data_IF_386427242084
#
_entry.id   IF_386427242084
#
_cell.length_a   1.000
_cell.length_b   1.000
_cell.length_c   1.000
_cell.angle_alpha   90.00
_cell.angle_beta   90.00
_cell.angle_gamma   90.00
#
_symmetry.space_group_name_H-M   'P 1'
#
loop_
_entity.id
_entity.type
_entity.pdbx_description
1 polymer ?
#
# COMPACT_ATOMS: atom_id res chain seq x y z
N UNK A 1 -35.11 -2.59 8.09
CA UNK A 1 -33.91 -2.81 8.77
C UNK A 1 -33.47 -1.14 8.98
N UNK A 2 -33.69 0.03 9.90
CA UNK A 2 -33.69 0.89 10.63
C UNK A 2 -32.52 1.39 10.01
N UNK A 3 -32.06 2.34 9.04
CA UNK A 3 -30.51 3.12 8.46
C UNK A 3 -29.98 3.13 9.50
N UNK A 4 -29.36 2.67 9.88
CA UNK A 4 -27.84 3.19 11.15
C UNK A 4 -27.50 4.19 11.42
N UNK A 5 -27.47 5.30 11.65
CA UNK A 5 -27.07 6.56 11.61
C UNK A 5 -25.69 6.76 11.60
N UNK A 6 -24.76 6.80 10.16
CA UNK A 6 -23.69 6.53 9.77
C UNK A 6 -22.40 7.87 10.69
N UNK A 7 -21.64 7.19 11.65
CA UNK A 7 -20.92 7.53 12.33
C UNK A 7 -19.73 8.33 11.57
N UNK A 8 -19.88 9.52 10.66
CA UNK A 8 -19.03 10.40 9.92
C UNK A 8 -18.16 10.92 10.88
N UNK A 9 -17.58 11.04 11.75
CA UNK A 9 -16.33 11.45 13.08
C UNK A 9 -15.71 10.49 12.84
N UNK A 10 -16.34 9.02 13.16
CA UNK A 10 -15.39 8.03 13.20
C UNK A 10 -14.71 7.66 11.74
N UNK A 11 -15.63 7.63 10.35
CA UNK A 11 -15.46 7.51 9.36
C UNK A 11 -14.38 8.51 9.20
N UNK A 12 -14.21 10.07 8.77
CA UNK A 12 -13.29 10.90 9.05
C UNK A 12 -12.13 10.70 9.52
N UNK A 13 -11.89 10.62 10.48
CA UNK A 13 -11.08 9.90 11.84
C UNK A 13 -10.25 8.53 11.23
N UNK A 14 -11.01 7.71 10.37
CA UNK A 14 -10.35 6.85 9.73
C UNK A 14 -9.57 7.13 8.61
N UNK A 15 -10.39 8.17 7.83
CA UNK A 15 -9.72 8.46 6.55
C UNK A 15 -8.50 9.35 6.63
N UNK A 16 -8.56 10.21 7.47
CA UNK A 16 -7.32 11.25 7.61
C UNK A 16 -6.08 9.90 8.34
N UNK A 17 -6.47 9.11 9.14
CA UNK A 17 -5.37 7.95 9.39
C UNK A 17 -5.03 7.10 7.73
N UNK A 18 -5.43 7.09 7.12
CA UNK A 18 -5.29 6.64 5.77
C UNK A 18 -4.10 7.77 5.42
N UNK A 19 -4.19 8.69 4.97
CA UNK A 19 -3.41 9.61 4.99
C UNK A 19 -2.20 9.73 5.42
N UNK A 20 -2.20 9.21 6.66
CA UNK A 20 -0.82 9.55 7.69
C UNK A 20 -0.05 8.31 7.35
N UNK A 21 -0.78 6.99 7.19
CA UNK A 21 0.13 6.15 6.80
C UNK A 21 0.72 6.11 5.57
N UNK A 22 0.15 6.94 4.93
CA UNK A 22 0.64 6.96 3.64
C UNK A 22 2.12 8.56 4.01
N UNK A 23 1.74 9.35 4.58
CA UNK A 23 2.87 10.30 4.59
C UNK A 23 3.90 9.44 5.01
N UNK A 24 3.59 8.75 5.89
CA UNK A 24 5.23 7.84 6.74
C UNK A 24 6.00 6.60 6.02
N UNK A 25 4.90 6.02 5.12
CA UNK A 25 5.48 5.30 4.30
C UNK A 25 6.45 5.93 2.83
N UNK A 26 5.61 7.08 2.20
CA UNK A 26 6.53 8.13 1.80
C UNK A 26 7.56 8.95 2.13
N UNK A 27 8.07 9.06 3.23
CA UNK A 27 9.30 9.56 3.43
C UNK A 27 10.02 9.15 3.73
N UNK A 28 9.87 7.73 3.30
CA UNK A 28 11.32 6.96 3.56
C UNK A 28 12.11 6.93 2.32
N UNK A 29 11.60 7.05 1.20
CA UNK A 29 12.09 7.50 -0.30
C UNK A 29 13.18 8.79 0.03
N UNK A 30 12.89 9.73 0.27
CA UNK A 30 13.51 11.21 0.37
C UNK A 30 14.62 10.52 1.38
N UNK A 31 14.60 9.85 2.32
CA UNK A 31 15.65 9.95 3.25
C UNK A 31 16.56 8.68 2.75
N UNK A 32 16.35 7.66 1.94
CA UNK A 32 16.91 6.52 1.19
C UNK A 32 17.15 6.86 0.36
N UNK A 33 17.19 8.07 -0.65
CA UNK A 33 17.95 8.57 -1.81
C UNK A 33 19.18 9.23 -0.67
N UNK A 34 18.97 10.00 0.31
CA UNK A 34 20.43 10.72 0.92
C UNK A 34 20.87 9.50 1.39
N UNK A 35 20.73 8.63 1.70
CA UNK A 35 22.16 7.56 2.39
C UNK A 35 22.18 7.28 1.25
N UNK A 36 21.63 6.72 0.35
CA UNK A 36 21.46 6.08 -1.63
C UNK A 36 22.69 6.84 -1.76
N UNK A 37 23.39 7.71 -1.37
CA UNK A 37 24.74 8.77 -1.84
C UNK A 37 25.86 8.02 -0.96
N UNK A 38 25.63 7.55 0.12
CA UNK A 38 26.83 7.27 1.29
C UNK A 38 27.08 5.66 0.78
N UNK A 39 25.54 5.45 0.64
CA UNK A 39 26.11 3.40 0.50
C UNK A 39 24.87 3.10 -0.41
N UNK A 40 25.53 2.62 -1.70
CA UNK A 40 24.44 2.06 -2.70
C UNK A 40 23.06 1.25 -2.65
N UNK A 41 23.57 0.34 -1.73
CA UNK A 41 22.30 -0.35 -0.92
C UNK A 41 21.41 0.48 -0.12
N UNK A 42 21.77 1.86 0.28
CA UNK A 42 20.62 2.46 1.63
C UNK A 42 19.17 2.90 0.36
N UNK A 43 19.23 3.41 -0.09
CA UNK A 43 17.84 3.10 -0.94
C UNK A 43 16.70 2.94 -1.12
N UNK A 44 16.92 1.49 -1.05
CA UNK A 44 15.96 0.46 -0.77
C UNK A 44 15.52 -0.05 0.45
N UNK A 45 16.92 0.30 1.64
CA UNK A 45 16.83 -0.31 2.40
C UNK A 45 16.12 0.15 3.64
N UNK A 46 14.95 1.46 3.71
CA UNK A 46 14.12 1.63 4.32
C UNK A 46 12.91 1.04 4.24
N UNK A 47 12.86 1.23 2.56
CA UNK A 47 11.48 0.39 2.18
C UNK A 47 11.17 -1.53 2.54
N UNK A 48 12.22 -1.90 2.76
CA UNK A 48 12.79 -2.94 3.17
C UNK A 48 12.10 -3.44 4.66
N UNK A 49 12.71 -2.72 5.13
CA UNK A 49 12.51 -2.48 6.31
C UNK A 49 11.01 -1.96 7.13
N UNK A 50 9.92 -1.34 6.04
CA UNK A 50 8.62 -1.33 6.69
C UNK A 50 8.24 -2.39 6.07
N UNK A 51 8.83 -2.80 5.37
CA UNK A 51 7.73 -4.16 4.66
C UNK A 51 7.88 -5.14 5.56
N UNK A 52 9.45 -5.64 6.07
CA UNK A 52 10.09 -6.58 7.10
C UNK A 52 8.98 -6.42 8.12
N UNK A 53 8.91 -5.29 8.96
CA UNK A 53 8.00 -5.03 10.11
C UNK A 53 6.45 -5.05 9.88
N UNK A 54 5.70 -5.74 8.86
CA UNK A 54 4.65 -6.05 8.32
C UNK A 54 4.66 -7.26 8.52
N UNK A 55 5.84 -8.04 8.11
CA UNK A 55 5.99 -9.71 8.85
C UNK A 55 6.01 -10.12 10.24
N UNK A 56 6.44 -9.06 10.81
CA UNK A 56 6.65 -9.12 12.54
C UNK A 56 5.45 -8.46 13.26
N UNK A 57 5.01 -7.65 12.97
CA UNK A 57 3.84 -7.25 13.35
C UNK A 57 2.02 -6.89 13.12
N UNK A 58 2.11 -7.80 12.55
CA UNK A 58 0.97 -8.24 11.05
C UNK A 58 -0.15 -8.82 12.61
N UNK A 59 0.56 -10.21 13.10
CA UNK A 59 -0.32 -10.98 13.82
C UNK A 59 -0.39 -10.07 15.43
N UNK A 60 0.49 -9.60 16.03
CA UNK A 60 0.30 -8.57 16.84
C UNK A 60 -0.43 -7.80 16.66
N UNK A 61 -0.37 -6.68 15.88
CA UNK A 61 -1.68 -6.03 15.63
C UNK A 61 -2.54 -6.49 15.97
N UNK A 62 -3.02 -7.80 14.91
CA UNK A 62 -4.52 -8.55 14.89
C UNK A 62 -4.68 -8.65 16.26
N UNK A 63 -4.03 -8.89 17.47
CA UNK A 63 -3.86 -9.21 18.96
C UNK A 63 -4.49 -8.44 19.76
N UNK A 64 -3.62 -6.76 19.50
CA UNK A 64 -3.91 -5.75 19.74
C UNK A 64 -5.30 -5.21 19.92
N UNK A 65 -6.09 -5.72 18.58
CA UNK A 65 -7.28 -5.30 18.44
C UNK A 65 -8.34 -5.67 19.08
N UNK A 66 -7.89 -6.70 19.60
CA UNK A 66 -8.93 -7.87 20.66
C UNK A 66 -8.75 -7.81 21.63
N UNK A 67 -7.65 -7.35 21.89
CA UNK A 67 -7.61 -6.94 23.59
C UNK A 67 -7.74 -5.57 23.95
N UNK A 68 -7.27 -4.70 23.16
CA UNK A 68 -7.22 -3.03 22.97
C UNK A 68 -8.51 -2.65 22.48
N UNK A 69 -9.10 -2.67 21.56
CA UNK A 69 -9.30 -2.58 20.59
C UNK A 69 -9.37 -1.67 19.67
N UNK A 70 -10.15 -0.75 18.98
CA UNK A 70 -9.40 -0.21 17.35
C UNK A 70 -9.10 1.21 18.47
N UNK A 71 -9.78 2.15 19.09
CA UNK A 71 -9.00 3.56 19.62
C UNK A 71 -7.78 3.39 19.86
N UNK A 72 -7.65 2.27 21.12
CA UNK A 72 -6.26 2.14 21.94
C UNK A 72 -5.43 1.71 21.45
N UNK A 73 -5.87 0.86 19.86
CA UNK A 73 -4.43 0.14 19.14
C UNK A 73 -3.82 1.68 18.11
N UNK A 74 -5.12 2.77 18.03
CA UNK A 74 -4.56 3.59 16.71
C UNK A 74 -3.47 4.33 17.64
N UNK A 75 -4.06 4.48 18.89
CA UNK A 75 -3.66 5.64 19.55
C UNK A 75 -2.28 4.48 19.95
N UNK A 76 -1.83 3.93 20.11
CA UNK A 76 -0.17 3.07 20.68
C UNK A 76 0.31 2.85 19.07
N UNK A 77 -0.38 3.01 18.10
CA UNK A 77 0.11 3.04 16.83
C UNK A 77 0.58 4.44 16.47
N UNK A 78 0.13 5.50 16.78
CA UNK A 78 0.60 6.85 16.72
C UNK A 78 1.46 7.33 17.40
N UNK A 79 1.68 6.95 18.84
CA UNK A 79 2.53 7.03 19.62
C UNK A 79 4.08 6.24 19.22
N UNK A 80 4.10 5.17 18.38
CA UNK A 80 5.18 4.78 18.15
C UNK A 80 5.54 5.20 16.64
N UNK A 81 4.66 5.75 15.59
CA UNK A 81 4.67 6.49 14.58
C UNK A 81 6.07 7.73 14.72
N UNK A 82 5.34 8.30 16.18
CA UNK A 82 6.18 9.14 16.43
C UNK A 82 7.56 9.23 16.92
N UNK A 83 7.98 8.54 17.99
CA UNK A 83 8.98 7.62 18.13
C UNK A 83 10.06 7.05 16.87
N UNK A 84 9.20 6.40 15.95
CA UNK A 84 9.71 6.16 14.72
C UNK A 84 10.46 6.88 13.58
N UNK A 85 9.48 8.44 14.14
CA UNK A 85 10.37 9.38 13.03
C UNK A 85 11.30 10.12 13.77
N UNK A 86 11.09 10.24 15.33
CA UNK A 86 12.26 11.04 16.18
C UNK A 86 13.57 9.89 15.65
N UNK A 87 13.14 8.95 15.94
CA UNK A 87 14.67 7.89 15.47
C UNK A 87 15.06 8.15 14.02
N UNK A 88 14.47 8.21 13.33
CA UNK A 88 14.86 8.75 11.95
C UNK A 88 15.33 10.32 12.19
N UNK A 89 14.81 11.01 12.86
CA UNK A 89 15.13 12.16 12.78
C UNK A 89 16.56 12.41 13.91
N UNK A 90 17.10 11.52 14.52
CA UNK A 90 18.07 11.20 15.44
C UNK A 90 19.40 10.89 14.54
N UNK A 91 18.74 9.73 13.31
CA UNK A 91 19.55 9.39 12.73
C UNK A 91 20.45 10.16 11.64
N UNK A 92 19.82 11.46 11.22
CA UNK A 92 20.62 12.07 10.71
C UNK A 92 21.57 13.44 11.83
N UNK A 93 21.18 13.62 12.46
CA UNK A 93 21.98 14.48 14.00
C UNK A 93 23.26 13.37 13.97
N UNK A 94 23.32 11.89 14.52
CA UNK A 94 24.62 11.35 14.77
C UNK A 94 24.78 10.12 13.18
N UNK A 95 24.58 10.90 12.37
CA UNK A 95 25.06 10.51 10.76
C UNK A 95 25.24 8.99 10.63
N UNK A 96 24.02 8.15 11.29
CA UNK A 96 24.21 6.62 11.18
C UNK A 96 23.02 5.98 10.55
N UNK A 97 23.24 5.30 9.32
CA UNK A 97 22.68 4.73 8.87
C UNK A 97 21.23 3.47 9.45
N UNK A 98 22.45 2.83 10.74
CA UNK A 98 21.50 1.59 11.18
C UNK A 98 20.63 2.39 12.15
N UNK A 99 20.58 3.81 12.36
CA UNK A 99 19.74 4.23 13.25
C UNK A 99 18.51 4.73 12.40
N UNK A 100 18.84 5.29 11.61
CA UNK A 100 17.71 5.47 10.29
C UNK A 100 16.95 3.95 9.88
N UNK A 101 17.45 2.71 9.33
CA UNK A 101 17.02 1.44 9.57
C UNK A 101 15.90 0.97 10.95
N UNK A 102 16.16 1.60 11.95
CA UNK A 102 15.52 1.23 13.41
C UNK A 102 14.35 1.83 13.05
N UNK A 103 14.62 3.39 12.83
CA UNK A 103 13.25 4.55 12.59
C UNK A 103 12.81 3.78 11.75
N UNK A 104 12.93 3.62 10.49
CA UNK A 104 12.16 2.90 9.37
C UNK A 104 11.24 1.64 9.50
N UNK A 105 11.68 0.88 10.82
CA UNK A 105 10.91 -0.63 11.37
C UNK A 105 10.31 -0.27 12.15
N UNK A 106 10.66 0.53 12.94
CA UNK A 106 9.43 1.14 14.04
C UNK A 106 8.42 2.34 13.51
N UNK A 107 8.64 2.76 12.55
CA UNK A 107 7.72 3.31 11.56
C UNK A 107 6.55 2.04 10.74
N UNK A 108 7.66 1.39 10.30
CA UNK A 108 6.43 -0.01 9.79
C UNK A 108 5.49 -0.62 10.86
N UNK A 109 6.10 -1.11 11.99
CA UNK A 109 5.27 -1.25 12.89
C UNK A 109 3.99 -0.45 12.91
N UNK A 110 3.93 1.11 13.07
CA UNK A 110 3.13 1.98 13.46
C UNK A 110 1.93 1.44 11.99
N UNK A 111 2.87 2.31 11.28
CA UNK A 111 1.71 1.50 9.60
C UNK A 111 1.04 0.20 9.44
N UNK A 112 1.56 -0.41 9.90
CA UNK A 112 1.44 -2.01 10.01
C UNK A 112 0.03 -2.27 10.88
N UNK A 113 0.52 -1.30 12.34
CA UNK A 113 -1.00 -1.62 13.32
C UNK A 113 -2.00 -0.44 12.35
N UNK A 114 -1.81 0.53 12.11
CA UNK A 114 -2.85 1.60 11.96
C UNK A 114 -3.84 0.76 10.17
N UNK A 115 -2.95 0.27 9.48
CA UNK A 115 -3.72 -0.31 8.63
C UNK A 115 -4.67 -1.93 9.16
N UNK A 116 -4.25 -2.53 9.79
CA UNK A 116 -4.85 -3.50 10.97
C UNK A 116 -6.38 -2.85 11.21
N UNK A 117 -6.10 -1.16 11.89
CA UNK A 117 -7.26 -0.83 12.48
C UNK A 117 -8.20 -0.13 11.29
N UNK A 118 -7.91 0.75 10.64
CA UNK A 118 -8.85 1.45 9.62
C UNK A 118 -9.48 0.80 8.66
N UNK A 119 -8.68 -0.58 8.42
CA UNK A 119 -9.30 -1.19 7.09
C UNK A 119 -10.76 -2.11 7.54
N UNK A 120 -10.52 -3.19 9.24
CA UNK A 120 -11.90 -3.44 9.07
C UNK A 120 -12.77 -2.34 9.85
N UNK A 121 -11.96 -1.48 10.44
CA UNK A 121 -13.08 0.20 10.79
C UNK A 121 -13.98 0.51 9.42
N UNK A 122 -13.58 0.76 8.83
CA UNK A 122 -13.78 1.32 7.57
C UNK A 122 -15.37 0.29 7.60
N UNK A 123 -14.79 -0.94 7.31
CA UNK A 123 -15.35 -1.86 6.68
C UNK A 123 -17.10 -1.93 7.57
N UNK A 124 -16.49 -2.25 8.61
CA UNK A 124 -17.52 -1.91 9.73
C UNK A 124 -18.81 -1.17 9.91
N UNK A 125 -18.09 0.22 9.83
CA UNK A 125 -18.83 1.70 9.74
C UNK A 125 -19.31 1.39 8.39
N UNK A 126 -19.52 1.15 7.59
CA UNK A 126 -20.20 1.06 6.22
C UNK A 126 -21.28 -0.12 6.03
N UNK A 127 -20.94 -1.09 7.36
CA UNK A 127 -21.88 -2.21 7.28
C UNK A 127 -21.32 -3.00 6.49
N UNK A 128 -20.58 -3.81 5.94
CA UNK A 128 -19.79 -4.41 5.26
C UNK A 128 -20.35 -4.79 3.32
N UNK A 129 -19.84 -5.13 3.12
CA UNK A 129 -20.06 -5.58 1.56
C UNK A 129 -19.56 -4.30 0.65
N UNK A 130 -20.46 -3.80 -0.25
CA UNK A 130 -20.36 -2.87 -1.64
C UNK A 130 -20.17 -1.74 -0.39
N UNK A 131 -21.33 -0.97 0.45
CA UNK A 131 -20.82 0.70 1.20
C UNK A 131 -19.83 0.13 2.12
N UNK A 132 -18.96 -0.84 3.03
CA UNK A 132 -18.00 -1.05 3.46
C UNK A 132 -16.50 -0.43 2.54
N UNK A 133 -16.61 -1.56 1.58
CA UNK A 133 -15.58 -1.33 0.45
C UNK A 133 -15.42 0.16 -0.07
N UNK A 134 -16.47 0.70 -0.22
CA UNK A 134 -16.71 2.17 -0.90
C UNK A 134 -15.91 3.10 0.68
N UNK A 135 -16.49 2.79 1.50
CA UNK A 135 -15.36 3.88 2.18
C UNK A 135 -14.10 3.59 2.69
N UNK A 136 -13.80 1.90 2.61
CA UNK A 136 -12.06 1.56 1.86
C UNK A 136 -11.25 1.79 1.27
N UNK A 137 -11.81 2.23 0.03
CA UNK A 137 -11.66 2.84 -0.99
C UNK A 137 -11.50 4.85 -0.94
N UNK A 138 -12.66 5.13 -0.58
CA UNK A 138 -12.29 6.81 -0.49
C UNK A 138 -11.09 6.58 0.29
N UNK A 139 -11.09 6.33 1.39
CA UNK A 139 -9.85 6.26 2.20
C UNK A 139 -8.12 5.97 1.79
N UNK A 140 -8.45 4.76 0.67
CA UNK A 140 -7.41 4.72 -0.44
C UNK A 140 -7.26 5.35 -1.21
N UNK A 141 -7.82 6.52 -1.77
CA UNK A 141 -7.88 7.66 -2.35
C UNK A 141 -6.96 8.34 -1.60
N UNK A 142 -7.57 8.91 -0.29
CA UNK A 142 -6.79 10.12 0.40
C UNK A 142 -5.14 9.74 0.38
N UNK A 143 -4.85 7.96 0.90
CA UNK A 143 -3.39 7.85 1.21
C UNK A 143 -2.84 8.31 -0.12
N UNK A 144 -3.76 8.02 -1.52
CA UNK A 144 -2.92 7.73 -2.54
C UNK A 144 -2.59 9.15 -2.68
N UNK A 145 -3.16 10.08 -2.73
CA UNK A 145 -3.61 11.65 -3.11
C UNK A 145 -2.34 11.97 -1.74
N UNK A 146 -2.35 11.82 -0.76
CA UNK A 146 -1.01 12.25 0.46
C UNK A 146 0.34 11.13 -0.53
N UNK A 147 0.19 10.32 -0.62
CA UNK A 147 1.67 9.70 -1.43
C UNK A 147 2.26 10.69 -2.36
N UNK A 148 1.53 10.58 -3.01
CA UNK A 148 1.99 11.75 -3.92
C UNK A 148 2.47 13.02 -3.69
N UNK A 149 2.20 13.32 -2.80
CA UNK A 149 2.33 14.94 -2.43
C UNK A 149 3.27 14.81 -1.43
N UNK A 150 3.82 13.76 -0.30
CA UNK A 150 4.61 13.58 0.29
C UNK A 150 6.04 13.88 -0.26
N UNK A 151 6.52 13.24 -1.35
CA UNK A 151 7.74 13.21 -1.97
C UNK A 151 7.74 14.47 -2.90
N UNK A 152 6.73 15.17 -3.04
CA UNK A 152 6.71 16.97 -3.36
C UNK A 152 7.16 17.55 -2.90
N UNK A 153 6.47 17.21 -1.58
CA UNK A 153 7.05 18.58 -0.35
C UNK A 153 8.61 18.57 -0.05
N UNK A 154 8.48 16.67 0.30
CA UNK A 154 10.19 16.60 0.23
C UNK A 154 11.03 16.88 -0.50
N UNK A 155 10.82 17.50 -2.29
CA UNK A 155 11.56 17.42 -3.57
C UNK A 155 11.74 18.76 -3.47
N UNK A 156 10.41 19.70 -3.38
CA UNK A 156 10.34 21.34 -2.65
C UNK A 156 11.62 22.13 -1.71
N UNK A 157 12.01 21.09 -1.08
CA UNK A 157 12.39 21.45 0.36
C UNK A 157 13.85 20.86 0.17
N UNK A 158 14.00 20.30 -0.68
CA UNK A 158 15.27 19.98 -1.14
C UNK A 158 15.94 20.03 -2.17
N UNK A 159 16.41 21.56 -3.06
CA UNK A 159 17.14 21.70 -4.12
C UNK A 159 17.70 20.19 -5.03
N UNK A 160 19.05 20.62 -4.70
CA UNK A 160 20.02 19.49 -5.26
C UNK A 160 20.62 18.55 -3.49
N UNK A 161 19.87 17.31 -4.24
CA UNK A 161 19.86 15.84 -3.42
C UNK A 161 21.47 16.18 -3.26
N UNK A 162 21.92 16.12 -1.97
CA UNK A 162 23.29 15.60 -1.46
C UNK A 162 23.46 14.96 -0.02
N UNK A 163 24.64 14.13 -0.02
CA UNK A 163 24.57 13.58 1.25
C UNK A 163 24.17 14.12 2.79
N UNK A 164 24.52 15.64 2.28
CA UNK A 164 23.98 16.63 3.35
C UNK A 164 23.14 17.26 3.70
N UNK A 165 21.91 16.89 2.71
CA UNK A 165 20.75 17.48 2.44
C UNK A 165 19.73 17.08 3.65
N UNK A 166 20.47 16.10 4.40
CA UNK A 166 19.29 15.31 6.28
C UNK A 166 19.09 17.01 6.70
N UNK A 167 19.77 18.35 6.63
CA UNK A 167 18.63 19.26 7.78
C UNK A 167 17.24 19.69 6.91
N UNK A 168 17.79 19.96 5.55
CA UNK A 168 16.57 20.40 4.52
C UNK A 168 15.11 19.31 4.90
N UNK A 169 15.51 17.95 4.89
CA UNK A 169 14.41 17.08 5.09
C UNK A 169 13.62 17.46 6.30
N UNK A 170 14.32 17.58 7.25
CA UNK A 170 14.30 17.93 9.03
C UNK A 170 12.76 18.54 9.06
N UNK A 171 12.84 19.46 8.70
CA UNK A 171 11.26 19.94 9.05
C UNK A 171 10.00 19.50 8.59
N UNK A 172 10.62 18.24 7.63
CA UNK A 172 9.12 17.61 7.46
C UNK A 172 8.89 16.90 8.23
N UNK A 173 10.01 16.11 8.74
CA UNK A 173 10.16 14.83 9.57
C UNK A 173 9.56 15.50 11.17
N UNK A 174 9.53 16.66 11.78
CA UNK A 174 9.02 17.09 12.24
C UNK A 174 8.15 16.94 12.45
N UNK A 175 7.32 17.87 11.43
CA UNK A 175 5.99 18.55 10.89
C UNK A 175 5.26 16.77 11.05
N UNK A 176 5.61 15.45 10.91
CA UNK A 176 5.27 14.68 11.01
C UNK A 176 5.20 13.92 12.46
N UNK A 177 5.76 14.38 13.01
CA UNK A 177 6.27 14.11 14.88
C UNK A 177 4.76 14.96 14.80
N UNK A 178 4.74 16.11 14.65
CA UNK A 178 3.75 17.13 15.30
C UNK A 178 2.35 16.66 14.98
N UNK A 179 2.10 16.25 13.77
CA UNK A 179 0.87 15.30 13.21
C UNK A 179 0.52 14.31 13.97
N UNK A 180 1.42 13.36 14.24
CA UNK A 180 1.17 12.22 14.99
C UNK A 180 0.27 12.63 16.60
N UNK A 181 1.44 13.36 16.78
CA UNK A 181 0.83 13.69 18.61
C UNK A 181 -0.55 14.45 18.62
N UNK A 182 -0.56 15.36 17.05
CA UNK A 182 -2.33 15.69 16.96
C UNK A 182 -3.05 15.23 17.00
N UNK A 183 -3.01 14.27 16.21
CA UNK A 183 -3.90 12.83 15.94
C UNK A 183 -3.91 11.84 17.10
N UNK A 184 -3.16 11.83 17.94
CA UNK A 184 -3.26 10.97 18.80
C UNK A 184 -4.06 12.13 20.53
N UNK A 185 -3.58 13.43 20.18
CA UNK A 185 -4.59 14.07 20.99
C UNK A 185 -6.07 13.95 20.42
N UNK A 186 -6.35 14.45 19.33
CA UNK A 186 -7.78 14.39 18.77
C UNK A 186 -8.31 13.30 19.02
N UNK A 187 -8.07 11.92 18.15
CA UNK A 187 -8.52 10.63 18.74
C UNK A 187 -8.76 10.19 20.23
N UNK A 188 -7.45 10.65 21.13
CA UNK A 188 -7.95 10.40 22.52
C UNK A 188 -9.56 10.70 23.01
N UNK A 189 -9.88 12.05 22.00
CA UNK A 189 -11.37 12.94 22.84
C UNK A 189 -12.48 12.62 21.72
N UNK A 190 -11.92 11.96 20.79
CA UNK A 190 -13.46 11.49 19.71
C UNK A 190 -13.88 9.95 20.43
N UNK A 191 -15.17 10.33 20.55
CA UNK A 191 -16.15 8.56 21.02
C UNK A 191 -16.34 7.53 19.73
N UNK A 192 -15.64 6.02 19.76
CA UNK A 192 -15.45 5.97 18.71
C UNK A 192 -16.12 4.13 18.94
N UNK A 193 -17.13 4.16 18.07
CA UNK A 193 -17.97 2.88 18.80
C UNK A 193 -17.04 1.32 18.58
N UNK A 194 -17.17 1.21 19.42
CA UNK A 194 -15.96 -0.40 19.10
C UNK A 194 -17.16 -1.49 19.17
N UNK A 195 -17.45 -1.83 18.15
CA UNK A 195 -18.36 -3.10 17.69
C UNK A 195 -17.65 -4.27 18.16
N UNK A 196 -16.38 -4.69 18.57
CA UNK A 196 -16.03 -5.94 18.87
C UNK A 196 -15.22 -5.52 20.25
N UNK A 197 -15.27 -4.75 21.55
CA UNK A 197 -14.50 -3.90 22.33
C UNK A 197 -14.52 -5.63 23.69
N UNK A 198 -15.57 -6.38 22.88
CA UNK A 198 -15.37 -7.40 24.06
C UNK A 198 -14.92 -8.40 23.45
N UNK A 199 -14.23 -8.66 22.68
CA UNK A 199 -13.51 -10.09 21.84
C UNK A 199 -12.31 -10.72 22.96
N UNK A 200 -11.86 -10.08 24.04
CA UNK A 200 -10.68 -10.57 24.95
C UNK A 200 -11.35 -11.92 25.42
N UNK A 201 -12.51 -12.33 25.78
CA UNK A 201 -13.33 -13.11 26.29
C UNK A 201 -13.98 -14.53 25.66
N UNK A 202 -14.03 -14.16 24.37
CA UNK A 202 -14.05 -15.09 22.91
C UNK A 202 -13.40 -15.79 22.69
N UNK A 203 -13.78 -17.34 23.23
CA UNK A 203 -12.62 -18.50 22.83
C UNK A 203 -12.87 -18.73 20.81
N UNK A 204 -11.43 -18.55 20.60
CA UNK A 204 -11.81 -19.05 19.16
C UNK A 204 -10.99 -20.53 18.93
N UNK A 205 -12.17 -20.86 18.35
CA UNK A 205 -11.94 -22.11 18.22
C UNK A 205 -11.20 -22.83 17.00
N UNK A 206 -11.14 -21.77 15.94
CA UNK A 206 -10.69 -22.22 14.46
C UNK A 206 -9.42 -20.73 14.55
N UNK A 207 -8.44 -20.87 13.64
CA UNK A 207 -7.88 -19.84 13.22
C UNK A 207 -8.66 -18.75 11.69
N UNK A 208 -8.11 -17.85 11.73
CA UNK A 208 -8.59 -17.49 10.76
C UNK A 208 -8.31 -18.01 8.80
N UNK A 209 -7.49 -19.03 9.04
CA UNK A 209 -6.91 -19.79 8.32
C UNK A 209 -7.83 -20.68 8.12
N UNK A 210 -8.86 -21.30 8.88
CA UNK A 210 -10.38 -22.06 8.12
C UNK A 210 -10.79 -21.91 7.61
N UNK A 211 -11.19 -20.54 7.28
CA UNK A 211 -12.11 -19.77 6.09
C UNK A 211 -11.08 -19.85 4.96
N UNK A 212 -12.21 -21.01 4.23
CA UNK A 212 -10.92 -20.54 2.59
C UNK A 212 -11.06 -19.45 2.23
N UNK A 213 -11.83 -18.53 1.61
CA UNK A 213 -11.57 -17.76 1.53
C UNK A 213 -11.04 -16.12 1.65
N UNK A 214 -10.87 -16.56 3.28
CA UNK A 214 -9.51 -15.38 4.14
C UNK A 214 -8.32 -16.19 3.74
N UNK A 215 -8.74 -17.41 3.79
CA UNK A 215 -6.91 -17.77 3.70
C UNK A 215 -6.69 -17.60 2.12
N UNK A 216 -7.35 -17.93 1.09
CA UNK A 216 -6.94 -17.67 -0.33
C UNK A 216 -6.71 -15.91 -0.44
N UNK A 217 -7.50 -15.11 0.37
CA UNK A 217 -7.48 -13.91 0.27
C UNK A 217 -6.20 -13.33 1.36
N UNK A 218 -5.80 -13.83 1.95
CA UNK A 218 -4.30 -13.42 2.26
C UNK A 218 -3.01 -13.66 1.24
N UNK A 219 -3.30 -14.94 0.70
CA UNK A 219 -2.06 -15.38 -0.51
C UNK A 219 -2.70 -13.95 -1.63
N UNK A 220 -3.55 -13.77 -1.79
CA UNK A 220 -4.38 -12.77 -2.98
C UNK A 220 -3.76 -11.29 -2.28
N UNK A 221 -3.44 -10.72 -1.24
CA UNK A 221 -2.85 -9.63 -0.78
C UNK A 221 -1.46 -9.66 -0.98
N UNK A 222 -0.57 -10.37 -0.85
CA UNK A 222 0.18 -10.89 -1.00
C UNK A 222 0.94 -10.92 -2.22
N UNK A 223 0.43 -11.44 -3.18
CA UNK A 223 0.52 -11.02 -4.86
C UNK A 223 0.36 -10.03 -4.71
N UNK A 224 -0.99 -9.22 -4.97
CA UNK A 224 -1.41 -7.63 -4.90
C UNK A 224 -0.32 -6.86 -5.03
N UNK A 225 0.21 -6.52 -3.52
CA UNK A 225 1.32 -5.27 -2.87
C UNK A 225 2.56 -5.99 -4.02
N UNK A 226 3.04 -7.31 -3.76
CA UNK A 226 4.11 -7.64 -5.24
C UNK A 226 3.74 -7.04 -6.52
N UNK A 227 2.46 -7.26 -7.31
CA UNK A 227 2.03 -6.77 -8.45
C UNK A 227 2.17 -4.83 -8.36
N UNK A 228 1.41 -4.23 -7.55
CA UNK A 228 1.97 -3.07 -6.86
C UNK A 228 3.13 -2.39 -7.16
N UNK A 229 4.04 -2.94 -6.68
CA UNK A 229 5.71 -2.41 -6.46
C UNK A 229 6.26 -2.56 -7.44
N UNK A 230 6.14 -4.16 -7.96
CA UNK A 230 6.87 -4.31 -8.98
C UNK A 230 6.42 -4.02 -9.96
N UNK A 231 5.68 -3.87 -10.42
CA UNK A 231 4.95 -3.13 -11.66
C UNK A 231 5.90 -2.23 -12.47
N UNK A 232 5.44 -0.96 -11.35
CA UNK A 232 5.72 0.35 -11.96
C UNK A 232 7.72 0.61 -11.40
N UNK A 233 8.03 -0.64 -10.36
CA UNK A 233 9.53 -0.37 -10.26
C UNK A 233 10.78 -0.88 -11.04
N UNK A 234 9.79 -2.25 -11.95
CA UNK A 234 10.63 -2.97 -13.18
C UNK A 234 11.25 -2.12 -14.22
N UNK A 235 10.03 -1.05 -14.39
CA UNK A 235 9.93 -0.32 -15.45
C UNK A 235 10.94 0.69 -15.49
N UNK A 236 10.63 1.48 -14.22
CA UNK A 236 11.43 2.20 -13.86
C UNK A 236 13.41 1.62 -13.75
N UNK A 237 13.30 0.39 -13.32
CA UNK A 237 14.85 0.04 -13.50
C UNK A 237 15.16 -0.15 -15.05
N UNK A 238 14.32 -0.74 -15.91
CA UNK A 238 14.46 -0.97 -17.35
C UNK A 238 14.91 0.24 -17.93
N UNK A 239 13.99 1.38 -18.23
CA UNK A 239 14.08 2.59 -18.64
C UNK A 239 15.80 3.26 -17.82
N UNK A 240 15.93 3.32 -16.89
CA UNK A 240 16.75 3.87 -16.46
C UNK A 240 18.20 3.04 -16.71
N UNK A 241 17.81 2.15 -16.74
CA UNK A 241 19.36 1.07 -17.25
C UNK A 241 19.27 0.85 -18.69
N UNK A 242 18.89 0.50 -19.10
CA UNK A 242 18.76 0.46 -20.65
C UNK A 242 18.05 1.35 -21.86
N UNK A 243 17.27 2.27 -21.63
CA UNK A 243 16.96 3.55 -22.40
C UNK A 243 17.82 3.78 -23.35
N UNK A 244 18.48 3.92 -22.88
CA UNK A 244 20.05 4.54 -24.28
C UNK A 244 19.75 5.85 -24.69
N UNK A 245 19.29 6.85 -23.80
CA UNK A 245 18.72 8.16 -24.22
C UNK A 245 19.34 9.13 -22.76
N UNK A 246 19.67 10.32 -23.18
CA UNK A 246 20.69 11.20 -22.19
C UNK A 246 18.84 11.46 -21.39
N UNK A 247 18.97 11.93 -19.73
CA UNK A 247 17.64 11.87 -19.00
C UNK A 247 16.81 10.02 -19.23
N UNK A 248 17.37 9.25 -19.33
CA UNK A 248 16.40 8.18 -19.10
C UNK A 248 15.93 7.47 -17.81
N UNK A 249 16.72 8.15 -16.97
CA UNK A 249 16.72 8.34 -15.72
C UNK A 249 15.28 8.86 -15.08
N UNK A 250 15.14 10.05 -15.29
CA UNK A 250 14.38 11.29 -15.58
C UNK A 250 12.79 10.85 -15.97
N UNK A 251 12.95 10.32 -17.25
CA UNK A 251 11.63 9.66 -17.71
C UNK A 251 11.11 8.19 -17.38
N UNK A 252 11.69 7.40 -16.47
CA UNK A 252 11.77 6.23 -16.19
C UNK A 252 11.03 7.05 -14.67
N UNK A 253 11.31 7.88 -14.17
CA UNK A 253 10.69 8.41 -12.67
C UNK A 253 9.08 8.86 -13.01
N UNK A 254 9.46 9.26 -14.16
CA UNK A 254 7.81 10.10 -14.26
C UNK A 254 6.87 8.94 -15.15
N UNK A 255 7.43 8.04 -15.68
CA UNK A 255 6.55 6.73 -16.08
C UNK A 255 5.35 6.45 -14.87
N UNK A 256 7.24 5.94 -14.05
CA UNK A 256 6.78 5.10 -12.29
C UNK A 256 5.41 6.28 -12.06
N UNK A 257 5.75 7.80 -11.86
CA UNK A 257 4.73 8.35 -11.44
C UNK A 257 3.08 8.81 -12.02
N UNK A 258 3.46 8.07 -13.45
CA UNK A 258 1.94 8.47 -14.00
C UNK A 258 1.21 7.37 -13.50
N UNK A 259 2.17 5.83 -13.45
CA UNK A 259 1.56 4.59 -12.66
C UNK A 259 0.89 4.61 -11.36
N UNK A 260 1.60 5.37 -10.63
CA UNK A 260 0.76 6.36 -8.98
C UNK A 260 -0.61 6.90 -9.51
N UNK A 261 -0.21 8.00 -10.35
CA UNK A 261 -1.18 8.99 -10.42
C UNK A 261 -2.64 8.40 -11.40
N UNK A 262 -2.47 6.73 -12.08
CA UNK A 262 -3.53 6.61 -12.42
C UNK A 262 -4.13 5.55 -11.87
N UNK A 263 -3.08 5.01 -10.57
CA UNK A 263 -3.88 4.89 -9.19
C UNK A 263 -4.66 5.49 -8.68
N UNK A 264 -4.38 6.70 -8.33
CA UNK A 264 -4.95 7.75 -7.52
C UNK A 264 -6.48 7.52 -8.51
N UNK A 265 -6.52 7.98 -9.43
CA UNK A 265 -7.70 7.83 -10.24
C UNK A 265 -8.52 6.83 -10.37
N UNK A 266 -7.64 5.51 -10.55
CA UNK A 266 -8.40 4.38 -10.34
C UNK A 266 -9.34 4.52 -9.23
N UNK A 267 -8.59 4.42 -7.88
CA UNK A 267 -9.18 4.52 -6.53
C UNK A 267 -10.35 5.62 -6.24
N UNK A 268 -10.08 6.39 -7.27
CA UNK A 268 -11.25 7.49 -6.96
C UNK A 268 -12.36 7.43 -7.77
N UNK A 269 -12.45 6.79 -8.67
CA UNK A 269 -13.14 6.17 -9.91
C UNK A 269 -14.08 5.10 -9.13
N UNK A 270 -13.44 4.04 -8.18
CA UNK A 270 -13.71 3.24 -7.42
C UNK A 270 -14.46 3.12 -6.35
N UNK A 271 -14.25 4.50 -5.98
CA UNK A 271 -14.68 5.01 -5.05
C UNK A 271 -16.50 5.50 -5.18
N UNK A 272 -16.68 5.98 -6.37
CA UNK A 272 -17.91 6.47 -6.59
C UNK A 272 -18.66 4.91 -7.02
N UNK A 273 -18.15 4.33 -7.85
CA UNK A 273 -18.65 2.49 -8.34
C UNK A 273 -18.49 1.65 -7.57
N UNK A 274 -18.00 1.24 -6.36
CA UNK A 274 -18.23 0.80 -5.14
C UNK A 274 -19.80 0.48 -4.62
N UNK A 275 -20.30 1.83 -4.54
CA UNK A 275 -21.25 1.63 -3.74
C UNK A 275 -22.42 0.64 -5.06
N UNK A 276 -22.36 0.61 -6.04
CA UNK A 276 -23.30 0.45 -7.08
C UNK A 276 -22.82 -1.63 -7.85
N UNK A 277 -21.39 -1.65 -7.80
CA UNK A 277 -20.75 -2.17 -8.19
C UNK A 277 -20.04 -3.35 -7.17
N UNK A 278 -20.11 -4.41 -7.03
CA UNK A 278 -19.82 -5.30 -6.05
C UNK A 278 -18.48 -6.00 -6.25
N UNK A 279 -17.14 -5.56 -5.18
CA UNK A 279 -16.04 -5.96 -5.09
C UNK A 279 -15.89 -7.25 -5.62
N UNK A 280 -16.27 -8.44 -6.41
CA UNK A 280 -15.89 -9.46 -6.54
C UNK A 280 -16.20 -8.99 -8.08
N UNK A 281 -17.04 -8.25 -8.48
CA UNK A 281 -17.01 -7.49 -9.97
C UNK A 281 -15.81 -6.81 -10.28
N UNK A 282 -15.65 -5.65 -9.67
CA UNK A 282 -14.46 -4.74 -10.48
C UNK A 282 -13.22 -5.76 -9.93
N UNK A 283 -13.24 -6.68 -8.86
CA UNK A 283 -11.43 -7.35 -9.38
C UNK A 283 -11.65 -8.32 -10.32
N UNK A 284 -12.75 -9.02 -10.69
CA UNK A 284 -12.72 -9.81 -11.85
C UNK A 284 -12.38 -8.90 -12.93
N UNK A 285 -12.96 -7.63 -13.51
CA UNK A 285 -12.29 -6.64 -14.77
C UNK A 285 -11.37 -6.21 -14.59
N UNK A 286 -10.43 -5.63 -13.21
CA UNK A 286 -9.65 -4.96 -13.29
C UNK A 286 -7.87 -6.28 -13.13
N UNK A 287 -8.52 -7.58 -13.27
CA UNK A 287 -7.48 -8.98 -13.39
C UNK A 287 -7.44 -9.10 -14.82
N UNK A 288 -8.42 -9.05 -15.69
CA UNK A 288 -8.71 -9.56 -16.90
C UNK A 288 -8.16 -8.36 -17.87
N UNK A 289 -8.29 -7.09 -17.61
CA UNK A 289 -7.94 -6.14 -18.23
C UNK A 289 -6.21 -5.98 -17.86
N UNK A 290 -5.89 -5.87 -16.49
CA UNK A 290 -4.51 -6.36 -15.92
C UNK A 290 -3.15 -7.45 -16.81
N UNK A 291 -4.33 -8.49 -17.15
CA UNK A 291 -3.32 -9.75 -17.97
C UNK A 291 -3.52 -9.02 -18.96
N UNK A 292 -4.42 -8.66 -19.90
CA UNK A 292 -4.33 -8.09 -21.01
C UNK A 292 -3.41 -6.71 -21.06
N UNK A 293 -3.40 -6.16 -20.64
CA UNK A 293 -2.35 -5.11 -20.87
C UNK A 293 -0.70 -5.43 -20.24
N UNK A 294 -0.45 -6.37 -19.37
CA UNK A 294 0.75 -6.47 -19.36
C UNK A 294 0.98 -7.47 -20.51
N UNK A 295 0.07 -8.54 -20.90
CA UNK A 295 0.28 -9.31 -22.07
C UNK A 295 1.08 -8.58 -23.37
N UNK A 296 0.04 -7.98 -23.54
CA UNK A 296 0.25 -6.37 -24.80
C UNK A 296 1.55 -5.92 -24.51
N UNK A 297 1.92 -5.44 -23.16
CA UNK A 297 3.37 -5.12 -23.24
C UNK A 297 4.57 -5.98 -23.31
N UNK A 298 4.54 -7.25 -22.85
CA UNK A 298 5.63 -8.21 -23.18
C UNK A 298 5.84 -8.21 -24.79
N UNK A 299 4.85 -8.13 -25.63
CA UNK A 299 4.81 -8.43 -26.96
C UNK A 299 5.02 -6.90 -27.67
N UNK A 300 5.19 -6.01 -26.93
CA UNK A 300 4.89 -4.60 -27.88
C UNK A 300 6.65 -3.97 -27.59
N UNK A 301 7.74 -5.11 -27.07
CA UNK A 301 8.80 -4.48 -26.64
C UNK A 301 9.36 -3.59 -27.42
N UNK A 302 9.69 -4.12 -28.57
CA UNK A 302 10.70 -3.60 -29.89
C UNK A 302 9.63 -2.53 -30.84
N UNK A 303 8.79 -1.97 -30.45
CA UNK A 303 8.07 -1.11 -30.97
C UNK A 303 8.05 0.41 -29.90
N UNK A 304 8.68 1.65 -30.68
CA UNK A 304 9.26 2.41 -30.04
C UNK A 304 8.55 3.62 -30.38
N UNK A 305 8.16 4.21 -29.57
CA UNK A 305 6.94 5.71 -29.34
C UNK A 305 7.57 6.77 -28.89
N UNK A 306 7.45 7.71 -29.61
CA UNK A 306 7.53 9.04 -28.96
C UNK A 306 6.78 9.83 -28.69
N UNK A 307 7.25 9.28 -26.81
CA UNK A 307 5.94 10.16 -25.50
C UNK A 307 5.85 11.61 -25.27
N UNK A 308 4.93 12.84 -25.31
CA UNK A 308 5.31 13.85 -24.93
C UNK A 308 3.81 13.99 -24.12
N UNK A 309 4.07 13.65 -22.60
CA UNK A 309 3.10 14.02 -21.41
C UNK A 309 3.40 15.37 -21.10
N UNK A 310 2.71 16.15 -20.44
CA UNK A 310 2.61 17.18 -19.57
C UNK A 310 1.62 17.16 -19.35
N UNK A 311 1.34 17.13 -17.76
CA UNK A 311 0.49 17.09 -16.39
C UNK A 311 0.76 18.50 -15.53
N UNK A 312 1.77 18.83 -15.76
CA UNK A 312 2.25 20.04 -15.03
C UNK A 312 2.69 19.61 -13.57
N UNK A 313 2.78 18.19 -13.24
CA UNK A 313 3.52 17.95 -11.93
C UNK A 313 4.45 17.07 -12.79
N UNK A 314 3.94 16.27 -13.63
CA UNK A 314 4.71 15.06 -14.48
C UNK A 314 5.09 15.34 -15.61
N UNK A 315 6.44 15.62 -16.13
CA UNK A 315 6.54 15.70 -17.49
C UNK A 315 7.55 14.77 -18.13
N UNK A 316 6.94 14.63 -19.53
CA UNK A 316 7.69 13.99 -20.58
C UNK A 316 8.00 14.89 -21.77
N UNK A 317 9.31 15.28 -21.91
CA UNK A 317 9.60 16.02 -23.17
C UNK A 317 9.98 14.94 -24.38
N UNK A 318 9.16 14.82 -25.44
CA UNK A 318 9.94 14.42 -26.47
C UNK A 318 10.60 12.95 -26.21
N UNK A 319 10.43 12.01 -25.29
CA UNK A 319 10.87 10.90 -25.03
C UNK A 319 10.69 9.32 -25.80
N UNK A 320 11.68 8.94 -26.50
CA UNK A 320 11.48 8.00 -27.10
C UNK A 320 11.51 6.72 -26.21
N UNK A 321 10.52 5.76 -25.93
CA UNK A 321 10.06 4.98 -25.31
C UNK A 321 9.59 3.71 -25.71
N UNK A 322 9.56 2.51 -24.96
CA UNK A 322 8.97 1.25 -25.77
C UNK A 322 7.46 1.56 -25.52
N UNK A 323 6.92 0.95 -26.75
CA UNK A 323 5.25 0.93 -26.33
C UNK A 323 4.62 0.29 -25.12
N UNK A 324 5.39 -0.41 -24.42
CA UNK A 324 5.19 -1.57 -23.51
C UNK A 324 4.91 -0.61 -22.20
N UNK A 325 6.15 0.38 -22.08
CA UNK A 325 6.07 1.06 -21.33
C UNK A 325 4.58 1.90 -20.81
N UNK A 326 3.48 2.08 -21.86
CA UNK A 326 2.47 2.94 -22.17
C UNK A 326 1.32 2.13 -21.16
N UNK A 327 1.29 0.17 -21.67
CA UNK A 327 0.70 -1.05 -21.19
C UNK A 327 0.84 -0.95 -19.64
N UNK A 328 2.21 -1.07 -18.94
CA UNK A 328 2.58 -0.91 -18.25
C UNK A 328 1.99 -0.02 -16.92
N UNK A 329 2.14 1.46 -17.48
CA UNK A 329 1.51 2.56 -16.54
C UNK A 329 0.10 2.44 -16.17
N UNK A 330 -0.74 1.91 -17.19
CA UNK A 330 -2.19 2.10 -17.65
C UNK A 330 -2.54 0.67 -16.85
N UNK A 331 -1.54 -0.12 -16.61
CA UNK A 331 -2.11 -1.45 -14.84
C UNK A 331 -2.25 -0.72 -13.79
N UNK A 332 -1.43 0.55 -13.69
CA UNK A 332 -2.17 1.31 -12.64
C UNK A 332 -3.35 1.66 -12.03
N UNK A 333 -4.20 1.58 -13.43
CA UNK A 333 -5.77 1.73 -13.02
C UNK A 333 -6.21 0.34 -12.35
N UNK A 334 -5.63 -0.52 -13.01
CA UNK A 334 -6.35 -1.96 -12.17
C UNK A 334 -5.69 -2.30 -10.96
N UNK A 335 -4.50 -1.97 -11.05
CA UNK A 335 -4.20 -2.52 -9.39
C UNK A 335 -5.21 -1.19 -7.97
N UNK A 336 -5.09 -0.30 -8.19
CA UNK A 336 -6.24 0.96 -7.66
C UNK A 336 -7.09 -0.37 -6.48
N UNK A 337 -7.54 -1.00 -7.45
CA UNK A 337 -9.08 -1.48 -6.54
C UNK A 337 -8.78 -2.68 -5.98
N UNK A 338 -7.86 -2.92 -6.13
CA UNK A 338 -7.78 -4.62 -5.47
C UNK A 338 -7.20 -4.75 -3.79
N UNK A 339 -6.44 -3.48 -3.48
CA UNK A 339 -6.38 -3.32 -2.02
C UNK A 339 -7.93 -3.85 -1.41
N UNK A 340 -9.09 -3.06 -1.62
CA UNK A 340 -10.02 -2.64 -0.12
C UNK A 340 -10.43 -3.96 -1.08
N UNK A 341 -10.80 -4.64 -2.43
CA UNK A 341 -11.38 -5.69 -3.11
C UNK A 341 -11.12 -6.46 -2.49
N UNK A 342 -9.83 -6.82 -2.18
CA UNK A 342 -9.42 -8.57 -2.00
C UNK A 342 -9.31 -7.99 -0.35
N UNK A 343 -9.58 -7.41 0.97
CA UNK A 343 -9.35 -7.34 1.60
C UNK A 343 -11.44 -7.31 2.04
N UNK A 344 -12.02 -6.50 1.49
CA UNK A 344 -13.74 -6.81 1.97
C UNK A 344 -14.18 -8.37 1.75
N UNK A 345 -13.43 -8.77 0.50
CA UNK A 345 -13.99 -10.44 0.08
C UNK A 345 -13.50 -11.05 1.28
N UNK A 346 -11.83 -11.25 1.77
CA UNK A 346 -11.21 -12.01 2.56
C UNK A 346 -11.75 -11.71 3.53
N UNK A 347 -12.49 -10.52 4.60
CA UNK A 347 -13.19 -10.50 5.76
C UNK A 347 -14.57 -10.75 5.53
N UNK A 348 -15.16 -11.31 4.88
CA UNK A 348 -16.92 -11.04 4.48
C UNK A 348 -17.11 -12.32 5.11
N UNK A 349 -18.20 -11.93 6.28
CA UNK A 349 -18.66 -13.18 6.83
C UNK A 349 -17.67 -13.51 8.21
N UNK A 350 -16.66 -12.82 8.65
CA UNK A 350 -15.74 -13.31 9.48
C UNK A 350 -16.37 -13.09 11.27
N UNK A 351 -17.13 -12.49 11.06
CA UNK A 351 -17.61 -11.99 12.66
C UNK A 351 -16.94 -11.56 13.13
N UNK A 352 -16.69 -12.30 14.93
CA UNK A 352 -15.37 -12.46 15.70
C UNK A 352 -14.39 -12.89 15.21
N UNK A 353 -13.62 -13.11 14.20
CA UNK A 353 -13.03 -13.86 13.75
C UNK A 353 -11.71 -12.64 12.32
N UNK A 354 -12.51 -11.81 12.26
CA UNK A 354 -12.26 -10.56 11.55
C UNK A 354 -10.32 -9.46 12.21
N UNK A 355 -10.66 -9.36 13.11
CA UNK A 355 -9.73 -8.80 13.87
C UNK A 355 -8.44 -9.53 13.87
N UNK A 356 -8.28 -10.94 14.21
CA UNK A 356 -7.45 -11.85 13.90
C UNK A 356 -7.04 -11.77 12.19
N UNK A 357 -8.41 -12.22 11.44
CA UNK A 357 -8.21 -11.98 9.92
C UNK A 357 -7.39 -10.64 9.32
N UNK A 358 -7.32 -9.57 9.97
CA UNK A 358 -6.41 -8.09 9.47
C UNK A 358 -5.41 -8.42 9.70
N UNK A 359 -5.25 -8.92 10.83
CA UNK A 359 -3.84 -9.37 11.66
C UNK A 359 -2.84 -10.13 10.45
N UNK A 360 -3.03 -11.28 10.31
CA UNK A 360 -2.69 -12.04 8.49
C UNK A 360 -2.94 -11.53 7.99
N UNK A 361 -4.07 -10.94 7.44
CA UNK A 361 -3.82 -10.12 5.98
C UNK A 361 -2.93 -8.97 5.67
N UNK A 362 -2.06 -8.33 7.05
CA UNK A 362 -1.09 -7.14 7.32
C UNK A 362 -0.10 -7.82 7.30
N UNK A 363 0.33 -9.24 7.69
CA UNK A 363 1.38 -9.82 7.68
C UNK A 363 1.63 -10.07 6.26
N UNK A 364 0.87 -10.50 5.38
CA UNK A 364 1.51 -10.93 4.47
C UNK A 364 1.47 -9.61 2.97
N UNK A 365 0.90 -8.64 3.58
CA UNK A 365 1.59 -7.43 3.03
C UNK A 365 3.14 -7.40 2.40
N UNK A 366 3.58 -7.58 3.47
CA UNK A 366 5.26 -8.34 2.88
C UNK A 366 5.84 -8.99 1.48
N UNK A 367 4.58 -9.30 1.09
CA UNK A 367 4.42 -9.53 -0.81
C UNK A 367 5.21 -7.95 -1.46
N UNK A 368 5.38 -7.74 -1.13
CA UNK A 368 5.62 -6.23 -1.49
C UNK A 368 7.19 -5.90 -1.58
N UNK A 369 7.68 -6.57 -0.67
CA UNK A 369 9.25 -6.71 -0.41
C UNK A 369 9.87 -8.14 -1.74
N UNK A 370 8.97 -9.11 -1.12
CA UNK A 370 9.21 -10.32 -1.52
C UNK A 370 9.44 -10.59 -3.38
N UNK A 371 7.97 -9.94 -3.72
CA UNK A 371 7.70 -10.55 -5.51
C UNK A 371 8.65 -9.35 -6.17
N UNK A 372 8.94 -8.08 -5.89
CA UNK A 372 9.23 -7.44 -6.55
C UNK A 372 11.31 -8.12 -6.66
N UNK A 373 11.79 -8.16 -5.76
CA UNK A 373 12.94 -8.79 -5.28
C UNK A 373 13.09 -10.37 -6.13
N UNK A 374 11.95 -10.99 -6.34
CA UNK A 374 12.26 -12.22 -7.27
C UNK A 374 12.16 -11.99 -8.41
N UNK A 375 11.21 -10.73 -8.70
CA UNK A 375 11.04 -10.47 -10.33
C UNK A 375 12.72 -10.05 -10.53
N UNK A 376 13.56 -9.05 -10.06
CA UNK A 376 14.91 -8.71 -9.93
C UNK A 376 15.82 -9.77 -10.37
N UNK A 377 15.68 -10.79 -9.72
CA UNK A 377 15.85 -12.05 -9.91
C UNK A 377 15.86 -12.84 -11.21
N UNK A 378 14.61 -12.90 -11.61
CA UNK A 378 14.55 -13.30 -13.15
C UNK A 378 14.68 -12.75 -14.07
N UNK A 379 14.92 -11.29 -14.11
CA UNK A 379 15.59 -10.77 -15.28
C UNK A 379 16.97 -10.58 -15.20
N UNK A 380 17.93 -11.14 -14.31
CA UNK A 380 19.86 -10.80 -14.42
C UNK A 380 20.01 -12.06 -15.00
N UNK A 381 19.62 -13.53 -15.05
CA UNK A 381 20.48 -14.35 -15.77
C UNK A 381 19.85 -14.75 -17.57
N UNK A 382 18.60 -14.74 -17.70
CA UNK A 382 17.89 -15.72 -18.73
C UNK A 382 17.09 -14.60 -19.42
N UNK A 383 16.57 -13.85 -18.82
CA UNK A 383 14.98 -13.23 -19.58
C UNK A 383 14.83 -12.37 -19.91
N UNK A 384 15.56 -11.43 -19.68
CA UNK A 384 15.24 -9.70 -19.74
C UNK A 384 14.40 -9.34 -18.96
N UNK A 385 14.01 -7.71 -18.75
CA UNK A 385 12.97 -6.79 -18.27
C UNK A 385 11.28 -7.36 -18.55
N UNK A 386 11.41 -7.39 -19.87
CA UNK A 386 10.10 -7.88 -20.35
C UNK A 386 9.70 -9.28 -20.10
N UNK A 387 10.20 -10.19 -20.18
CA UNK A 387 9.64 -11.31 -20.24
C UNK A 387 9.46 -11.73 -18.19
N UNK A 388 10.17 -10.61 -17.68
CA UNK A 388 10.20 -10.71 -16.14
C UNK A 388 8.90 -10.34 -15.87
N UNK A 389 7.86 -9.75 -17.04
CA UNK A 389 6.38 -9.44 -16.26
C UNK A 389 5.54 -10.75 -16.50
N UNK A 390 6.11 -12.09 -16.92
CA UNK A 390 4.96 -12.93 -16.65
C UNK A 390 5.07 -13.73 -15.34
N UNK A 391 5.77 -13.00 -14.33
CA UNK A 391 5.66 -12.95 -12.98
C UNK A 391 4.04 -12.01 -12.31
N UNK A 392 3.85 -11.24 -13.05
CA UNK A 392 3.25 -10.22 -12.78
C UNK A 392 1.72 -10.90 -13.39
N UNK A 393 1.68 -11.76 -14.92
CA UNK A 393 0.44 -12.42 -15.13
C UNK A 393 0.26 -13.60 -14.54
N UNK A 394 1.21 -14.04 -14.22
CA UNK A 394 0.96 -15.42 -13.23
C UNK A 394 0.15 -14.62 -11.80
N UNK A 395 0.33 -14.24 -11.31
CA UNK A 395 0.10 -12.97 -9.92
C UNK A 395 -1.24 -12.63 -10.34
N UNK A 396 -1.42 -11.81 -11.21
CA UNK A 396 -2.90 -11.52 -11.86
C UNK A 396 -4.29 -12.71 -11.91
N UNK A 397 -3.23 -13.70 -12.52
CA UNK A 397 -4.07 -15.15 -12.71
C UNK A 397 -4.49 -15.40 -11.78
N UNK A 398 -3.88 -15.41 -10.54
CA UNK A 398 -4.08 -16.08 -9.06
C UNK A 398 -4.99 -14.78 -8.46
N UNK A 399 -4.95 -13.65 -8.49
CA UNK A 399 -6.22 -12.52 -8.18
C UNK A 399 -7.36 -12.89 -8.90
N UNK A 400 -7.25 -13.43 -10.16
CA UNK A 400 -8.42 -13.39 -11.02
C UNK A 400 -9.03 -14.64 -10.75
N UNK A 401 -8.43 -15.68 -10.30
CA UNK A 401 -8.93 -17.15 -9.73
C UNK A 401 -9.81 -16.82 -8.49
N UNK A 402 -8.52 -16.29 -7.58
CA UNK A 402 -9.59 -15.76 -6.36
C UNK A 402 -10.44 -15.06 -6.09
N UNK A 403 -11.32 -14.29 -7.02
CA UNK A 403 -12.25 -13.42 -7.61
C UNK A 403 -13.47 -14.08 -8.03
N UNK A 404 -13.32 -14.75 -8.85
CA UNK A 404 -14.16 -16.14 -9.47
C UNK A 404 -14.53 -17.15 -8.81
N UNK A 405 -13.79 -17.53 -7.88
CA UNK A 405 -13.99 -19.49 -7.24
C UNK A 405 -13.20 -19.34 -5.57
N UNK A 406 -12.78 -18.40 -5.50
CA UNK A 406 -11.92 -18.03 -4.10
C UNK A 406 -12.10 -17.38 -2.90
N UNK A 407 -12.83 -16.12 -3.40
CA UNK A 407 -13.31 -15.78 -2.48
C UNK A 407 -15.04 -15.93 -2.15
N UNK A 408 -15.78 -16.72 -2.71
CA UNK A 408 -16.53 -18.20 -1.98
C UNK A 408 -16.42 -18.21 -0.61
N UNK A 409 -17.28 -17.45 0.31
CA UNK A 409 -17.53 -18.17 1.86
C UNK A 409 -17.96 -19.94 1.80
N UNK A 410 -17.55 -20.82 1.83
CA UNK A 410 -17.83 -22.30 1.60
C UNK A 410 -18.00 -22.84 2.95
N UNK A 411 -17.49 -22.32 4.21
CA UNK A 411 -17.12 -22.33 5.96
C UNK A 411 -18.67 -21.74 6.48
N UNK A 412 -19.91 -22.14 6.37
CA UNK A 412 -20.84 -21.86 6.80
C UNK A 412 -21.24 -22.28 8.23
N UNK A 413 -20.61 -23.21 8.24
CA UNK A 413 -20.76 -24.66 9.11
C UNK A 413 -19.53 -23.67 10.45
N UNK A 414 -18.59 -23.00 10.64
CA UNK A 414 -18.04 -22.35 11.34
C UNK A 414 -19.29 -21.03 11.88
N UNK A 415 -19.27 -21.17 13.54
CA UNK A 415 -19.72 -19.98 14.50
C UNK A 415 -18.84 -19.16 14.24
N UNK A 416 -19.45 -17.91 14.14
CA UNK A 416 -18.49 -16.49 13.65
C UNK A 416 -19.39 -15.66 15.09
N UNK A 417 -20.53 -15.67 15.51
CA UNK A 417 -20.87 -15.25 16.20
C UNK A 417 -20.33 -14.95 18.04
#
# INVERSE_FOLDING_TARGET
MAQQKRNWVAIITMWFIFGMISFVTNMAAPFGNIWGMSYEWAGMAGNLMNFTAYLFMGIPAGNMLIKYGYKKTALIALIVGAIGLGIQLLSGVVSNIYVYLLGALICGFCVCMLNTVVNPMLNLLGGGGNTGNQLIQAGGTINSLTGTLTPMLAGMLVGTLTKDSFPQVAPLIITGIVIFLAAFFIISFIKIDEPQANLSNVKYEHSPWAFRHAALGFIAIFFYVGIEIATPGMMNQWISREGGFEGAAAVAGSLAAIYWFLMLIGRAASTALSGKVSSRTQLITVSVVGIALIISAIFTGDIKINLNIDLGFITIENATVPLSCVFIFLCGLCTSVMWGGIFNLATEGLGKYTAKASGWFMCLVVGGGVMPYIQDMLVRPVTGYLNSYWLIVAMLAYILYYALVGCKNVNKDIKVD
#
